data_IF_013889104200
#
_entry.id   IF_013889104200
#
_cell.length_a   1.000
_cell.length_b   1.000
_cell.length_c   1.000
_cell.angle_alpha   90.00
_cell.angle_beta   90.00
_cell.angle_gamma   90.00
#
_symmetry.space_group_name_H-M   'P 1'
#
loop_
_entity.id
_entity.type
_entity.pdbx_description
1 polymer ?
#
# COMPACT_ATOMS: atom_id res chain seq x y z
N UNK A 1 -2.98 12.00 -10.33
CA UNK A 1 -1.26 11.90 -9.74
C UNK A 1 -0.63 11.37 -11.02
N UNK A 2 0.64 11.48 -10.54
CA UNK A 2 1.48 10.71 -11.19
C UNK A 2 1.56 8.96 -10.71
N UNK A 3 1.18 8.07 -12.28
CA UNK A 3 1.81 7.02 -11.33
C UNK A 3 2.80 6.55 -10.52
N UNK A 4 2.86 5.37 -10.31
CA UNK A 4 4.12 4.85 -8.98
C UNK A 4 4.99 4.75 -9.49
N UNK A 5 5.51 4.79 -10.69
CA UNK A 5 6.79 4.45 -11.78
C UNK A 5 7.33 6.23 -11.98
N UNK A 6 6.31 7.36 -12.46
CA UNK A 6 7.11 8.61 -12.67
C UNK A 6 7.95 8.97 -12.34
N UNK A 7 8.34 8.77 -10.76
CA UNK A 7 9.31 9.60 -10.38
C UNK A 7 9.96 8.31 -9.58
N UNK A 8 10.80 7.60 -9.94
CA UNK A 8 11.29 6.43 -9.45
C UNK A 8 12.51 7.09 -8.40
N UNK A 9 13.09 8.27 -7.94
CA UNK A 9 13.89 8.64 -7.01
C UNK A 9 13.21 9.31 -5.86
N UNK A 10 11.64 9.53 -6.12
CA UNK A 10 11.08 10.09 -4.78
C UNK A 10 9.77 9.39 -4.11
N UNK A 11 9.68 8.35 -4.71
CA UNK A 11 8.98 7.20 -3.94
C UNK A 11 7.39 7.42 -4.81
N UNK A 12 6.16 7.08 -3.69
CA UNK A 12 4.61 7.28 -4.85
C UNK A 12 3.90 8.03 -4.32
N UNK A 13 3.49 8.76 -5.33
CA UNK A 13 2.49 9.96 -5.05
C UNK A 13 1.11 9.71 -4.41
N UNK A 14 0.79 10.39 -3.05
CA UNK A 14 -0.47 10.33 -2.49
C UNK A 14 -1.19 11.50 -2.40
N UNK A 15 -0.67 12.43 -2.81
CA UNK A 15 -1.58 14.60 -2.80
C UNK A 15 -1.12 15.29 -3.71
N UNK A 16 -1.59 16.28 -3.33
CA UNK A 16 -0.97 17.39 -4.06
C UNK A 16 -0.68 18.63 -2.70
N UNK A 17 0.18 18.89 -2.86
CA UNK A 17 0.27 20.21 -1.64
C UNK A 17 -0.27 21.63 -2.16
N UNK A 18 -0.94 22.24 -1.27
CA UNK A 18 -1.75 23.64 -1.19
C UNK A 18 -0.84 24.56 -1.65
N UNK A 19 0.27 24.93 -1.89
CA UNK A 19 1.24 25.90 -1.77
C UNK A 19 1.75 26.20 -3.39
N UNK A 20 2.55 25.00 -4.05
CA UNK A 20 2.74 24.88 -5.09
C UNK A 20 2.01 23.96 -6.12
N UNK A 21 1.16 23.25 -5.58
CA UNK A 21 0.75 22.47 -6.29
C UNK A 21 0.88 21.57 -6.87
N UNK A 22 2.44 21.01 -5.98
CA UNK A 22 2.92 19.88 -6.58
C UNK A 22 2.96 18.52 -6.19
N UNK A 23 3.01 17.13 -6.54
CA UNK A 23 2.63 16.08 -5.86
C UNK A 23 3.44 15.77 -4.63
N UNK A 24 2.73 15.29 -3.24
CA UNK A 24 4.05 14.98 -2.39
C UNK A 24 3.94 13.52 -2.53
N UNK A 25 5.13 13.22 -1.96
CA UNK A 25 5.33 11.91 -2.43
C UNK A 25 5.47 10.98 -0.76
N UNK A 26 5.34 9.75 -0.76
CA UNK A 26 5.91 8.98 0.27
C UNK A 26 7.36 8.08 -0.37
N UNK A 27 8.44 7.50 0.62
CA UNK A 27 9.42 6.87 0.22
C UNK A 27 9.75 5.94 1.22
N UNK A 28 9.30 4.78 0.94
CA UNK A 28 9.24 3.46 1.85
C UNK A 28 10.22 2.82 1.86
N UNK A 29 11.38 3.13 0.93
CA UNK A 29 12.71 2.54 1.00
C UNK A 29 13.81 3.35 1.75
N UNK A 30 12.86 4.52 2.18
CA UNK A 30 14.02 5.45 3.71
C UNK A 30 12.97 5.45 4.15
N UNK A 31 11.88 5.77 4.95
CA UNK A 31 10.50 5.45 6.03
C UNK A 31 9.64 4.69 5.64
N UNK A 32 9.68 3.69 6.31
CA UNK A 32 9.37 1.99 6.25
C UNK A 32 7.81 2.05 7.02
N UNK A 33 7.66 3.28 7.87
CA UNK A 33 6.11 3.00 8.66
C UNK A 33 5.56 4.58 7.86
N UNK A 34 4.04 4.20 7.88
CA UNK A 34 3.34 5.51 7.15
C UNK A 34 1.87 5.12 8.08
N UNK A 35 1.58 6.99 8.78
CA UNK A 35 0.61 6.50 9.57
C UNK A 35 -0.27 7.41 9.24
N UNK A 36 -1.56 7.13 9.54
CA UNK A 36 -2.36 8.15 9.03
C UNK A 36 -3.72 8.39 10.25
N UNK A 37 -4.08 9.54 10.35
CA UNK A 37 -5.04 9.66 11.26
C UNK A 37 -6.64 10.76 10.80
N UNK A 38 -7.73 10.78 11.07
CA UNK A 38 -9.20 10.91 10.77
C UNK A 38 -9.87 11.17 11.52
N UNK A 39 -11.11 11.58 11.24
CA UNK A 39 -12.53 11.07 11.19
C UNK A 39 -12.85 9.89 10.39
N UNK A 40 -14.24 9.48 11.31
CA UNK A 40 -14.95 8.78 10.09
C UNK A 40 -15.19 9.56 8.93
N UNK A 41 -15.20 8.69 7.83
CA UNK A 41 -15.44 9.37 6.37
C UNK A 41 -14.46 10.06 5.70
N UNK A 42 -13.31 10.73 6.50
CA UNK A 42 -12.33 11.59 6.15
C UNK A 42 -11.28 10.85 4.65
N UNK A 43 -11.98 9.90 4.30
CA UNK A 43 -11.11 9.21 2.84
C UNK A 43 -9.56 8.14 3.71
N UNK A 44 -9.59 7.90 4.67
CA UNK A 44 -8.78 7.10 5.07
C UNK A 44 -8.27 5.62 4.16
N UNK A 45 -9.61 4.84 4.22
CA UNK A 45 -9.35 4.22 3.24
C UNK A 45 -9.26 3.67 1.91
N UNK A 46 -9.59 5.32 1.43
CA UNK A 46 -9.10 5.65 -0.14
C UNK A 46 -7.68 5.68 -0.18
N UNK A 47 -7.11 6.49 0.81
CA UNK A 47 -5.50 6.48 0.61
C UNK A 47 -5.13 5.24 0.60
N UNK A 48 -5.29 4.28 1.63
CA UNK A 48 -4.86 3.24 1.54
C UNK A 48 -4.87 2.36 0.42
N UNK A 49 -5.62 2.64 -0.47
CA UNK A 49 -6.42 1.96 -1.89
C UNK A 49 -5.19 2.61 -2.37
N UNK A 50 -5.21 4.30 -2.76
CA UNK A 50 -4.05 4.97 -3.37
C UNK A 50 -2.92 4.16 -2.74
N UNK A 51 -2.53 4.12 -2.03
CA UNK A 51 -0.97 4.02 -2.36
C UNK A 51 -0.87 2.28 -2.69
N UNK A 52 -1.78 1.15 -2.30
CA UNK A 52 -1.83 -0.04 -2.80
C UNK A 52 -1.45 0.08 -4.41
N UNK A 53 -2.56 0.68 -4.94
CA UNK A 53 -2.20 0.41 -6.33
C UNK A 53 -1.18 1.55 -6.85
N UNK A 54 -0.36 2.52 -6.14
CA UNK A 54 0.96 3.13 -6.55
C UNK A 54 2.36 1.52 -6.41
N UNK A 55 1.83 1.24 -5.59
CA UNK A 55 2.74 0.31 -5.35
C UNK A 55 3.05 -0.86 -6.44
N UNK A 56 1.40 -1.71 -6.64
CA UNK A 56 1.23 -2.33 -7.58
C UNK A 56 1.77 -1.68 -9.12
N UNK A 57 1.63 -0.47 -9.17
CA UNK A 57 2.12 0.31 -10.47
C UNK A 57 3.43 -0.03 -10.48
N UNK A 58 4.30 0.43 -9.66
CA UNK A 58 5.74 0.48 -9.67
C UNK A 58 6.66 -0.75 -9.22
N UNK A 59 5.93 -1.53 -8.56
CA UNK A 59 6.88 -2.82 -8.45
C UNK A 59 6.53 -4.02 -9.24
N UNK A 60 7.04 -4.79 -9.58
CA UNK A 60 6.31 -5.98 -9.81
C UNK A 60 6.09 -7.04 -8.74
N UNK A 61 5.43 -8.15 -8.72
CA UNK A 61 4.76 -9.09 -8.01
C UNK A 61 6.03 -9.60 -6.83
N UNK A 62 6.99 -9.41 -7.51
CA UNK A 62 8.57 -10.31 -7.02
C UNK A 62 9.25 -9.21 -6.65
N UNK A 63 8.93 -8.32 -6.60
CA UNK A 63 9.46 -7.26 -5.60
C UNK A 63 8.80 -6.17 -4.58
N UNK A 64 7.66 -7.06 -4.64
CA UNK A 64 6.61 -6.21 -3.63
C UNK A 64 5.43 -7.09 -3.24
N UNK A 65 5.03 -7.43 -2.49
CA UNK A 65 3.90 -8.04 -1.74
C UNK A 65 3.27 -7.35 -0.95
N UNK A 66 1.65 -7.58 -0.66
CA UNK A 66 0.57 -6.67 0.19
C UNK A 66 -0.06 -8.07 1.15
N UNK A 67 0.27 -7.83 2.25
CA UNK A 67 -0.67 -7.81 3.36
C UNK A 67 -1.92 -7.14 3.67
N UNK A 68 -3.11 -7.83 3.92
CA UNK A 68 -3.90 -6.39 4.11
C UNK A 68 -4.70 -6.79 5.53
N UNK A 69 -4.80 -6.15 6.61
CA UNK A 69 -5.33 -6.50 7.92
C UNK A 69 -6.67 -5.63 7.78
N UNK A 70 -8.18 -6.22 7.52
CA UNK A 70 -9.06 -4.93 7.27
C UNK A 70 -10.10 -5.70 8.09
N UNK A 71 -10.58 -5.34 8.76
CA UNK A 71 -11.92 -5.76 10.15
C UNK A 71 -13.05 -5.04 9.05
N UNK A 72 -13.23 -4.24 8.34
CA UNK A 72 -14.15 -3.85 7.87
C UNK A 72 -14.78 -4.22 6.55
N UNK A 73 -13.58 -4.91 5.54
CA UNK A 73 -13.68 -5.95 4.56
C UNK A 73 -13.81 -4.57 3.53
N UNK A 74 -13.16 -3.49 3.95
CA UNK A 74 -13.37 -2.31 2.82
C UNK A 74 -11.79 -2.08 1.82
N UNK A 75 -11.24 -2.66 1.59
CA UNK A 75 -10.09 -3.21 0.76
C UNK A 75 -9.74 -4.38 0.06
N UNK A 76 -10.89 -4.94 -0.26
CA UNK A 76 -10.76 -6.57 -0.91
C UNK A 76 -10.85 -5.98 -2.00
N UNK A 77 -11.06 -5.05 -2.77
CA UNK A 77 -10.45 -4.86 -4.16
C UNK A 77 -9.60 -3.69 -4.84
N UNK A 78 -8.61 -3.60 -3.65
CA UNK A 78 -7.74 -2.67 -3.91
C UNK A 78 -6.31 -2.92 -4.27
N UNK A 79 -6.46 -4.43 -4.22
CA UNK A 79 -4.86 -4.45 -3.78
C UNK A 79 -5.04 -5.44 -5.11
N UNK A 80 -4.15 -5.27 -6.38
CA UNK A 80 -4.20 -6.21 -7.62
C UNK A 80 -4.05 -8.29 -6.77
N UNK A 81 -4.57 -8.84 -7.49
CA UNK A 81 -4.41 -9.95 -7.45
C UNK A 81 -3.36 -10.70 -7.37
N UNK A 82 -2.29 -10.24 -8.52
CA UNK A 82 -1.15 -10.50 -8.57
C UNK A 82 0.22 -10.08 -7.16
N UNK A 83 -0.21 -9.14 -6.44
CA UNK A 83 0.61 -8.79 -5.41
C UNK A 83 -0.25 -8.81 -4.16
N UNK A 84 -1.53 -9.56 -4.08
CA UNK A 84 -2.10 -10.27 -2.79
C UNK A 84 -1.64 -11.03 -2.61
N UNK A 85 -0.29 -11.33 -1.16
CA UNK A 85 -0.57 -12.45 -0.69
C UNK A 85 -1.28 -13.26 0.66
N UNK A 86 -2.07 -11.98 1.39
CA UNK A 86 -3.07 -12.58 2.42
C UNK A 86 -4.16 -11.08 2.77
N UNK A 87 -5.56 -11.52 2.92
CA UNK A 87 -5.95 -10.81 3.61
C UNK A 87 -6.74 -11.71 4.36
N UNK A 88 -6.37 -10.57 5.32
CA UNK A 88 -7.45 -11.17 7.12
C UNK A 88 -7.84 -10.04 7.78
N UNK A 89 -9.20 -10.91 7.78
CA UNK A 89 -10.15 -9.89 8.66
C UNK A 89 -9.75 -10.54 10.01
N UNK A 90 -9.12 -9.30 10.51
CA UNK A 90 -8.84 -9.22 11.94
C UNK A 90 -9.89 -10.21 13.03
N UNK A 91 -9.91 -11.38 13.13
CA UNK A 91 -10.36 -12.25 13.90
C UNK A 91 -9.84 -14.05 13.80
N UNK A 92 -8.59 -13.86 13.65
CA UNK A 92 -8.07 -15.40 14.57
C UNK A 92 -6.77 -15.24 14.15
N UNK A 93 -5.99 -15.37 15.14
CA UNK A 93 -4.50 -15.16 15.00
C UNK A 93 -4.16 -16.63 14.45
N UNK A 94 -3.98 -16.86 13.26
CA UNK A 94 -3.29 -18.58 12.54
C UNK A 94 -2.25 -17.81 12.31
N UNK A 95 -1.00 -18.52 13.22
CA UNK A 95 0.30 -18.04 13.00
C UNK A 95 0.79 -19.31 11.36
N UNK A 96 0.19 -19.09 10.79
CA UNK A 96 1.19 -19.89 9.67
C UNK A 96 1.28 -18.70 8.58
N UNK A 97 2.15 -17.63 8.90
CA UNK A 97 3.16 -17.31 7.83
C UNK A 97 4.36 -17.88 7.57
N UNK A 98 3.84 -19.29 7.16
CA UNK A 98 4.95 -20.04 6.54
C UNK A 98 6.06 -19.49 4.90
N UNK A 99 6.66 -18.71 5.02
CA UNK A 99 7.64 -18.42 4.65
C UNK A 99 8.80 -19.79 4.02
N UNK A 100 7.87 -19.95 2.72
CA UNK A 100 8.31 -20.84 1.73
C UNK A 100 10.22 -20.30 1.87
N UNK A 101 11.06 -20.65 2.38
CA UNK A 101 12.26 -20.23 1.71
C UNK A 101 12.37 -21.66 0.78
N UNK A 102 12.38 -20.78 -0.65
CA UNK A 102 13.03 -21.40 -1.34
C UNK A 102 14.60 -21.46 -1.35
N UNK A 103 14.75 -22.81 -1.19
CA UNK A 103 16.33 -23.03 -0.88
C UNK A 103 17.29 -22.83 -2.42
N UNK A 104 18.26 -22.04 -2.05
CA UNK A 104 19.97 -22.53 -2.61
C UNK A 104 20.68 -23.81 -2.13
#
# INVERSE_FOLDING_TARGET
>A
MPKGFEFPQHGIAIGIDEANLEPVFIDFDTDPFFLVFGESESGKTNLLRLIAKQIAERYTPSEARIVVGDYRRTMLEAVSEDHLLEHAPMTSANGDGVIREDHL
#
